data_IF_015555854054
#
_entry.id   IF_015555854054
#
_cell.length_a   1.000
_cell.length_b   1.000
_cell.length_c   1.000
_cell.angle_alpha   90.00
_cell.angle_beta   90.00
_cell.angle_gamma   90.00
#
_symmetry.space_group_name_H-M   'P 1'
#
loop_
_entity.id
_entity.type
_entity.pdbx_description
1 polymer ?
#
# COMPACT_ATOMS: atom_id res chain seq x y z
N UNK A 1 90.01 11.27 29.65
CA UNK A 1 89.02 11.36 28.52
C UNK A 1 88.00 9.66 28.51
N UNK A 2 87.05 10.20 27.83
CA UNK A 2 85.49 9.34 27.77
C UNK A 2 85.09 8.98 29.16
N UNK A 3 84.11 9.31 29.14
CA UNK A 3 82.67 8.79 29.90
C UNK A 3 82.09 8.26 29.53
N UNK A 4 81.36 6.86 30.28
CA UNK A 4 80.34 6.36 29.69
C UNK A 4 79.30 6.04 30.61
N UNK A 5 78.41 7.40 30.78
CA UNK A 5 77.25 6.87 31.78
C UNK A 5 75.92 6.26 30.61
N UNK A 6 75.64 5.13 30.70
CA UNK A 6 74.17 4.79 30.00
C UNK A 6 72.96 4.55 31.44
N UNK A 7 72.28 5.11 31.88
CA UNK A 7 70.86 4.84 33.00
C UNK A 7 70.31 3.81 32.44
N UNK A 8 70.04 2.63 33.61
CA UNK A 8 68.86 1.74 33.44
C UNK A 8 67.85 2.48 34.42
N UNK A 9 67.14 2.74 33.06
CA UNK A 9 65.44 3.05 33.62
C UNK A 9 64.63 2.05 32.61
N UNK A 10 64.65 1.13 32.79
CA UNK A 10 63.52 0.38 31.58
C UNK A 10 63.00 -0.69 32.19
N UNK A 11 62.48 -0.67 32.87
CA UNK A 11 61.36 -1.77 33.12
C UNK A 11 60.16 -1.28 33.77
N UNK A 12 59.42 0.13 34.89
CA UNK A 12 58.16 0.55 35.21
C UNK A 12 57.82 1.28 34.79
N UNK A 13 58.46 1.75 33.26
CA UNK A 13 57.33 2.67 32.31
C UNK A 13 56.85 1.95 31.18
N UNK A 14 57.24 0.33 30.94
CA UNK A 14 56.62 -0.64 30.10
C UNK A 14 55.15 -1.01 30.65
N UNK A 15 55.51 -1.39 32.08
CA UNK A 15 53.84 -2.12 32.61
C UNK A 15 52.59 -0.88 32.42
N UNK A 16 53.12 0.71 33.07
CA UNK A 16 51.91 0.96 32.64
C UNK A 16 51.40 1.46 31.95
N UNK A 17 52.01 1.53 30.56
CA UNK A 17 51.55 1.46 29.02
C UNK A 17 50.49 -0.03 28.43
N UNK A 18 50.58 -0.75 29.46
CA UNK A 18 50.42 -2.11 29.05
C UNK A 18 48.69 -2.55 29.84
N UNK A 19 48.63 -1.67 30.85
CA UNK A 19 47.63 -1.16 31.65
C UNK A 19 46.58 -0.65 31.11
N UNK A 20 47.07 0.27 30.25
CA UNK A 20 46.05 1.69 29.83
C UNK A 20 45.54 1.59 28.16
N UNK A 21 46.34 -0.02 27.77
CA UNK A 21 45.90 -0.28 26.30
C UNK A 21 44.92 -1.18 26.70
N UNK A 22 44.75 -2.19 27.20
CA UNK A 22 43.97 -3.01 28.16
C UNK A 22 42.28 -2.28 28.65
N UNK A 23 42.59 -1.72 29.12
CA UNK A 23 41.60 -0.45 29.46
C UNK A 23 40.34 0.34 28.04
N UNK A 24 41.86 0.32 26.79
CA UNK A 24 40.84 1.20 26.06
C UNK A 24 39.73 0.60 25.24
N UNK A 25 40.35 -0.70 24.79
CA UNK A 25 40.19 -2.29 24.00
C UNK A 25 38.76 -2.87 24.89
N UNK A 26 38.47 -2.66 25.99
CA UNK A 26 37.55 -3.21 26.84
C UNK A 26 36.21 -2.61 26.92
N UNK A 27 35.79 -1.19 26.10
CA UNK A 27 34.99 -0.04 26.58
C UNK A 27 34.25 0.28 25.03
N UNK A 28 34.68 -0.11 24.05
CA UNK A 28 34.02 -0.08 23.09
C UNK A 28 32.99 -1.46 22.29
N UNK A 29 32.84 -2.52 22.94
CA UNK A 29 31.82 -3.57 22.73
C UNK A 29 30.68 -2.47 23.56
N UNK A 30 30.04 -1.26 22.68
CA UNK A 30 28.78 -1.58 22.82
C UNK A 30 27.88 -2.58 22.27
N UNK A 31 27.68 -3.32 22.32
CA UNK A 31 26.37 -4.23 22.26
C UNK A 31 25.55 -3.50 21.00
N UNK A 32 26.22 -3.17 19.83
CA UNK A 32 25.23 -3.19 19.14
C UNK A 32 23.94 -4.55 18.99
N UNK A 33 22.78 -3.51 19.93
CA UNK A 33 21.21 -4.73 19.54
C UNK A 33 21.46 -5.03 18.39
N UNK A 34 21.70 -6.52 17.84
CA UNK A 34 21.93 -6.96 16.60
C UNK A 34 20.07 -6.48 16.16
N UNK A 35 20.65 -5.39 14.71
CA UNK A 35 19.52 -4.86 14.55
C UNK A 35 18.47 -6.03 14.25
N UNK A 36 17.36 -6.12 14.54
CA UNK A 36 16.41 -7.01 14.75
C UNK A 36 16.38 -7.57 13.39
N UNK A 37 16.79 -9.06 13.20
CA UNK A 37 16.90 -9.40 11.65
C UNK A 37 15.59 -9.04 10.80
N UNK A 38 15.37 -8.37 9.52
CA UNK A 38 14.32 -7.57 9.39
C UNK A 38 13.64 -8.36 9.27
N UNK A 39 12.54 -8.71 9.61
CA UNK A 39 11.64 -9.81 9.12
C UNK A 39 10.98 -10.39 8.01
N UNK A 40 11.89 -11.18 7.11
CA UNK A 40 12.21 -11.56 5.53
C UNK A 40 10.75 -12.28 5.57
N UNK A 41 9.81 -12.27 6.59
CA UNK A 41 8.33 -12.95 5.93
C UNK A 41 7.92 -12.00 4.66
N UNK A 42 7.22 -12.80 3.91
CA UNK A 42 6.50 -11.69 3.28
C UNK A 42 5.03 -10.79 3.20
N UNK A 43 5.28 -9.39 3.79
CA UNK A 43 4.06 -8.84 4.05
C UNK A 43 2.88 -8.96 3.11
N UNK A 44 1.82 -9.13 3.99
CA UNK A 44 0.32 -9.20 3.29
C UNK A 44 -0.36 -8.28 3.53
N UNK A 45 -1.10 -7.35 2.83
CA UNK A 45 -2.18 -6.24 3.27
C UNK A 45 -3.49 -6.98 3.09
N UNK A 46 -4.08 -7.12 4.25
CA UNK A 46 -5.63 -7.12 4.30
C UNK A 46 -6.53 -5.53 4.07
N UNK A 47 -7.41 -5.47 3.13
CA UNK A 47 -7.75 -4.25 2.15
C UNK A 47 -8.69 -4.37 2.64
N UNK A 48 -9.74 -3.27 3.28
CA UNK A 48 -11.11 -3.10 3.71
C UNK A 48 -11.65 -2.30 2.18
N UNK A 49 -12.63 -3.14 1.87
CA UNK A 49 -13.07 -2.68 0.52
C UNK A 49 -14.00 -1.87 0.84
N UNK A 50 -14.11 -0.82 0.08
CA UNK A 50 -15.02 0.54 0.16
C UNK A 50 -15.79 1.53 1.69
N UNK A 51 -14.37 1.58 1.90
CA UNK A 51 -14.70 2.48 3.30
C UNK A 51 -14.70 4.35 2.94
N UNK A 52 -16.36 4.31 2.78
CA UNK A 52 -16.18 5.55 2.22
C UNK A 52 -16.59 6.25 3.47
N UNK A 53 -17.19 5.47 4.82
CA UNK A 53 -17.71 6.42 6.08
C UNK A 53 -16.51 6.30 7.01
N UNK A 54 -16.82 7.29 7.78
CA UNK A 54 -16.06 7.68 9.03
C UNK A 54 -16.33 6.23 10.37
N UNK A 55 -16.96 5.63 10.24
CA UNK A 55 -17.59 4.04 10.45
C UNK A 55 -16.90 3.40 10.12
N UNK A 56 -17.19 3.02 9.05
CA UNK A 56 -16.36 1.96 8.06
C UNK A 56 -14.68 2.03 8.18
N UNK A 57 -14.27 3.15 8.69
CA UNK A 57 -12.58 3.43 9.18
C UNK A 57 -12.41 2.72 10.55
N UNK A 58 -13.42 2.87 11.17
CA UNK A 58 -13.36 2.21 12.43
C UNK A 58 -13.93 0.89 12.56
N UNK A 59 -14.41 0.00 11.82
CA UNK A 59 -14.94 -0.98 11.75
C UNK A 59 -13.68 -1.91 10.95
N UNK A 60 -13.16 -1.31 9.70
CA UNK A 60 -12.00 -1.89 9.33
C UNK A 60 -10.55 -2.57 9.79
N UNK A 61 -10.79 -1.26 11.31
CA UNK A 61 -9.49 -1.10 12.37
C UNK A 61 -9.75 -2.16 13.21
N UNK A 62 -11.22 -2.40 13.84
CA UNK A 62 -11.68 -3.21 14.46
C UNK A 62 -11.70 -4.43 14.20
N UNK A 63 -11.97 -4.30 12.69
CA UNK A 63 -11.79 -6.36 11.85
C UNK A 63 -9.95 -6.58 11.67
N UNK A 64 -9.08 -6.19 12.00
CA UNK A 64 -7.85 -5.78 12.05
C UNK A 64 -7.37 -5.82 10.28
N UNK A 65 -8.30 -5.23 9.62
CA UNK A 65 -7.62 -4.77 8.55
C UNK A 65 -6.66 -3.72 8.31
N UNK A 66 -5.40 -3.95 7.70
CA UNK A 66 -4.43 -3.32 7.68
C UNK A 66 -4.45 -2.66 6.24
N UNK A 67 -4.95 -2.96 5.57
CA UNK A 67 -5.36 -1.09 4.81
C UNK A 67 -6.60 -1.20 4.62
N UNK A 68 -7.29 0.21 4.11
CA UNK A 68 -8.55 0.46 3.36
C UNK A 68 -8.87 0.65 2.25
N UNK A 69 -9.61 0.52 1.62
CA UNK A 69 -9.46 1.02 0.07
C UNK A 69 -11.14 1.82 0.51
N UNK A 70 -10.56 3.48 -0.33
CA UNK A 70 -11.31 4.62 -0.72
C UNK A 70 -11.92 4.95 -1.94
N UNK A 71 -13.13 5.05 -2.02
CA UNK A 71 -13.37 5.38 -3.22
C UNK A 71 -13.65 7.00 -2.90
N UNK A 72 -12.93 7.33 -4.27
CA UNK A 72 -12.94 9.43 -3.87
C UNK A 72 -13.78 9.67 -5.73
N UNK A 73 -14.47 10.74 -4.95
CA UNK A 73 -15.21 11.63 -6.25
C UNK A 73 -14.34 13.02 -5.89
N UNK A 74 -14.08 13.34 -7.08
CA UNK A 74 -13.40 15.17 -7.41
C UNK A 74 -15.21 15.36 -7.00
N UNK A 75 -15.30 16.98 -6.50
CA UNK A 75 -15.98 18.22 -6.73
C UNK A 75 -15.84 19.37 -6.77
N UNK A 76 -16.43 20.15 -8.10
CA UNK A 76 -16.07 21.68 -8.15
C UNK A 76 -16.72 22.17 -7.24
N UNK A 77 -17.54 22.82 -6.88
CA UNK A 77 -18.01 23.24 -5.71
C UNK A 77 -18.65 22.95 -4.27
N UNK A 78 -18.05 22.46 -3.41
CA UNK A 78 -16.85 23.70 -3.10
C UNK A 78 -15.69 23.16 -3.01
N UNK A 79 -15.07 22.73 -4.02
CA UNK A 79 -13.68 22.64 -4.84
C UNK A 79 -13.08 21.52 -3.81
N UNK A 80 -13.74 20.30 -3.30
CA UNK A 80 -12.59 19.64 -2.67
C UNK A 80 -13.18 17.74 -3.55
N UNK A 81 -12.75 16.78 -2.53
CA UNK A 81 -12.81 15.28 -3.21
C UNK A 81 -13.95 14.84 -1.40
N UNK A 82 -14.54 14.22 -1.75
CA UNK A 82 -15.44 13.51 -0.93
C UNK A 82 -15.68 11.72 -1.06
N UNK A 83 -15.37 11.26 0.12
CA UNK A 83 -15.69 9.53 -0.07
C UNK A 83 -16.73 8.97 -0.78
N UNK A 84 -17.21 8.81 -1.93
CA UNK A 84 -18.07 8.19 -2.83
C UNK A 84 -17.47 7.30 -3.71
N UNK A 85 -18.56 5.99 -4.05
CA UNK A 85 -18.45 5.28 -4.78
C UNK A 85 -18.52 5.60 -6.24
N UNK A 86 -20.14 6.06 -6.37
CA UNK A 86 -20.86 6.12 -7.46
C UNK A 86 -21.11 7.75 -8.05
N UNK A 87 -20.02 8.21 -8.63
CA UNK A 87 -19.36 9.73 -8.72
C UNK A 87 -20.33 10.00 -9.74
N UNK A 88 -20.70 9.37 -10.78
CA UNK A 88 -21.52 9.58 -12.27
C UNK A 88 -22.72 9.42 -12.20
N UNK A 89 -23.74 8.67 -11.12
CA UNK A 89 -25.01 8.31 -11.35
C UNK A 89 -25.45 9.24 -9.84
N UNK A 90 -24.92 10.06 -9.43
CA UNK A 90 -24.98 10.65 -8.09
C UNK A 90 -25.90 12.28 -8.22
N UNK A 91 -25.21 12.69 -10.19
CA UNK A 91 -25.79 14.11 -10.26
C UNK A 91 -25.26 15.22 -9.34
N UNK A 92 -25.96 16.17 -8.92
CA UNK A 92 -25.80 17.05 -7.81
C UNK A 92 -25.69 16.76 -6.52
N UNK A 93 -25.98 15.00 -5.99
CA UNK A 93 -25.97 14.56 -4.49
C UNK A 93 -25.20 13.79 -4.08
N UNK A 94 -23.47 14.56 -4.79
CA UNK A 94 -22.46 13.24 -4.35
C UNK A 94 -22.91 13.18 -2.26
N UNK A 95 -22.80 12.14 -2.29
CA UNK A 95 -23.20 11.77 -0.89
C UNK A 95 -22.14 11.39 -0.23
N UNK A 96 -21.51 11.85 0.89
CA UNK A 96 -19.82 11.18 1.64
C UNK A 96 -19.54 12.36 2.30
N UNK A 97 -18.85 11.66 3.30
CA UNK A 97 -17.67 12.76 4.06
C UNK A 97 -16.60 13.16 2.92
N UNK A 98 -16.18 14.54 3.64
CA UNK A 98 -15.04 14.95 3.02
C UNK A 98 -13.95 14.14 3.08
N UNK A 99 -12.61 14.16 2.19
CA UNK A 99 -11.73 13.57 2.28
C UNK A 99 -10.99 13.87 3.55
N UNK A 100 -10.88 15.20 3.81
CA UNK A 100 -10.34 15.79 5.32
C UNK A 100 -10.79 14.75 6.37
N UNK A 101 -12.35 14.68 6.16
CA UNK A 101 -12.65 14.00 7.59
C UNK A 101 -12.11 12.27 7.37
N UNK A 102 -12.21 11.97 6.27
CA UNK A 102 -11.64 10.57 6.45
C UNK A 102 -10.06 10.83 6.32
N UNK A 103 -9.22 11.38 6.06
CA UNK A 103 -8.13 11.39 6.61
C UNK A 103 -7.71 11.67 8.62
N UNK A 104 -8.38 12.95 8.86
CA UNK A 104 -8.78 13.12 9.98
C UNK A 104 -9.14 11.82 11.00
N UNK A 105 -10.07 11.04 10.29
CA UNK A 105 -10.51 10.05 11.30
C UNK A 105 -9.36 8.76 11.22
N UNK A 106 -8.31 8.53 10.39
CA UNK A 106 -7.48 7.59 9.79
C UNK A 106 -6.24 8.42 10.99
N UNK A 107 -5.85 9.51 10.64
CA UNK A 107 -4.87 10.14 11.76
C UNK A 107 -5.22 10.14 13.08
N UNK A 108 -6.58 10.19 13.66
CA UNK A 108 -6.79 10.14 14.72
C UNK A 108 -6.46 8.54 15.76
N UNK A 109 -6.77 7.39 14.28
CA UNK A 109 -6.91 6.09 14.93
C UNK A 109 -5.38 5.71 15.14
N UNK A 110 -4.20 6.44 14.20
CA UNK A 110 -2.93 6.34 14.09
C UNK A 110 -2.31 6.66 15.82
N UNK A 111 -2.46 7.69 15.59
CA UNK A 111 -2.19 8.72 16.96
C UNK A 111 -2.90 7.44 18.60
N UNK A 112 -4.14 6.75 18.33
CA UNK A 112 -4.50 6.20 19.44
C UNK A 112 -3.82 4.54 18.85
N UNK A 113 -2.93 4.24 18.16
CA UNK A 113 -1.89 2.92 18.26
C UNK A 113 -2.66 2.11 16.95
N UNK A 114 -3.87 2.24 16.47
CA UNK A 114 -3.83 1.66 15.40
C UNK A 114 -4.19 2.14 14.11
N UNK A 115 -2.45 1.95 13.44
CA UNK A 115 -2.48 3.23 12.49
C UNK A 115 -2.40 1.77 11.45
N UNK A 116 -3.28 2.17 10.33
CA UNK A 116 -2.68 1.37 8.84
C UNK A 116 -1.83 1.55 8.58
N UNK A 117 -1.30 0.25 7.60
CA UNK A 117 -0.13 0.53 6.30
C UNK A 117 -0.25 0.78 5.27
N UNK A 118 -1.07 0.92 4.53
CA UNK A 118 -1.86 1.40 3.51
C UNK A 118 -3.14 1.72 2.92
N UNK A 119 -3.27 3.02 2.52
CA UNK A 119 -4.85 3.58 2.10
C UNK A 119 -4.60 3.83 0.32
N UNK A 120 -5.55 3.12 -0.37
CA UNK A 120 -5.77 2.98 -1.42
C UNK A 120 -7.01 3.92 -1.93
N UNK A 121 -6.81 5.22 -2.34
CA UNK A 121 -7.83 5.58 -3.23
C UNK A 121 -8.23 5.24 -4.38
N UNK A 122 -9.42 4.82 -4.65
CA UNK A 122 -9.82 4.42 -5.91
C UNK A 122 -10.55 5.52 -6.74
N UNK A 123 -9.73 6.30 -7.57
CA UNK A 123 -10.63 8.04 -8.24
C UNK A 123 -11.24 7.49 -9.00
N UNK A 124 -12.65 7.69 -8.95
CA UNK A 124 -13.17 7.87 -9.71
C UNK A 124 -13.79 8.67 -11.01
N UNK A 125 -13.04 9.82 -11.32
CA UNK A 125 -12.80 11.03 -11.83
C UNK A 125 -12.44 11.81 -11.97
N UNK A 126 -10.86 11.06 -12.42
CA UNK A 126 -9.54 11.75 -12.14
C UNK A 126 -9.15 13.27 -13.06
N UNK A 127 -9.60 13.00 -13.84
CA UNK A 127 -10.05 14.48 -15.27
C UNK A 127 -11.34 15.70 -14.85
N UNK A 128 -11.98 15.59 -13.87
CA UNK A 128 -12.89 16.35 -13.51
C UNK A 128 -12.59 17.90 -13.00
N UNK A 129 -11.72 17.87 -12.06
CA UNK A 129 -10.59 18.98 -11.87
C UNK A 129 -9.72 19.10 -12.56
N UNK A 130 -9.26 20.19 -12.98
CA UNK A 130 -7.63 21.07 -13.32
C UNK A 130 -6.88 21.12 -12.18
N UNK A 131 -5.51 20.87 -12.09
CA UNK A 131 -4.59 21.61 -11.04
C UNK A 131 -4.64 22.87 -11.08
N UNK A 132 -4.79 23.90 -12.03
CA UNK A 132 -4.85 25.60 -11.79
C UNK A 132 -6.34 25.70 -11.79
N UNK A 133 -7.10 25.26 -12.41
CA UNK A 133 -8.21 26.25 -12.50
C UNK A 133 -9.18 25.79 -10.81
N UNK A 134 -8.83 24.66 -10.12
CA UNK A 134 -9.80 23.95 -9.16
C UNK A 134 -8.57 23.11 -8.57
N UNK A 135 -7.63 23.51 -8.20
CA UNK A 135 -6.59 22.57 -7.50
C UNK A 135 -7.29 21.76 -6.61
N UNK A 136 -8.33 22.13 -5.71
CA UNK A 136 -8.31 21.15 -4.37
C UNK A 136 -9.31 20.24 -4.41
N UNK A 137 -10.02 19.95 -5.66
CA UNK A 137 -10.76 19.06 -6.29
C UNK A 137 -9.87 18.34 -7.54
N UNK A 138 -8.68 18.72 -7.78
CA UNK A 138 -7.37 18.12 -8.69
C UNK A 138 -7.03 16.60 -8.09
N UNK A 139 -6.37 15.72 -8.81
CA UNK A 139 -5.87 15.00 -8.19
C UNK A 139 -4.36 15.47 -7.91
N UNK A 140 -3.67 16.78 -8.10
CA UNK A 140 -2.48 17.15 -7.74
C UNK A 140 -3.20 17.40 -6.01
N UNK A 141 -4.63 18.01 -5.90
CA UNK A 141 -5.23 18.94 -4.64
C UNK A 141 -5.22 17.02 -3.85
N UNK A 142 -5.96 16.40 -4.63
CA UNK A 142 -5.61 14.94 -3.57
C UNK A 142 -4.67 14.52 -3.05
N UNK A 143 -3.37 14.36 -3.83
CA UNK A 143 -1.97 14.12 -3.30
C UNK A 143 -1.81 15.06 -2.22
N UNK A 144 -1.81 16.27 -2.32
CA UNK A 144 -1.57 17.56 -1.38
C UNK A 144 -2.44 17.09 0.06
N UNK A 145 -3.28 16.94 0.45
CA UNK A 145 -3.73 15.98 1.00
C UNK A 145 -3.56 15.13 1.76
N UNK A 146 -3.23 13.96 0.47
CA UNK A 146 -2.46 12.55 1.80
C UNK A 146 -1.11 12.83 1.70
N UNK A 147 -0.49 14.13 1.48
CA UNK A 147 0.98 13.99 2.29
C UNK A 147 0.80 13.97 3.90
N UNK A 148 -0.48 14.21 4.07
CA UNK A 148 -1.02 14.05 5.71
C UNK A 148 -0.73 12.93 6.54
N UNK A 149 -1.12 11.50 5.66
CA UNK A 149 -1.19 10.06 5.60
C UNK A 149 0.09 9.65 5.87
N UNK A 150 1.20 10.29 4.60
CA UNK A 150 2.56 9.53 4.40
C UNK A 150 3.38 10.53 5.08
N UNK A 151 2.85 11.23 5.80
CA UNK A 151 4.27 12.07 7.33
C UNK A 151 3.17 11.13 8.21
N UNK A 152 2.66 10.41 8.48
CA UNK A 152 2.20 9.43 9.60
C UNK A 152 3.09 8.51 9.36
N UNK A 153 3.22 8.12 8.36
CA UNK A 153 3.72 7.09 8.01
C UNK A 153 2.87 5.30 7.34
N UNK A 154 2.04 6.23 6.77
CA UNK A 154 0.64 5.13 6.26
C UNK A 154 1.15 5.71 4.44
N UNK A 155 1.31 4.42 4.40
CA UNK A 155 1.61 4.66 2.33
C UNK A 155 0.14 4.58 1.90
N UNK A 156 0.24 5.38 0.47
CA UNK A 156 -0.93 5.80 -0.65
C UNK A 156 -0.63 5.26 -1.44
N UNK A 157 -2.10 4.71 -2.20
CA UNK A 157 -1.83 4.01 -3.55
C UNK A 157 -3.10 4.92 -4.08
N UNK A 158 -2.37 5.36 -5.27
CA UNK A 158 -3.10 6.32 -6.31
C UNK A 158 -4.04 5.27 -7.44
N UNK A 159 -5.33 4.90 -7.03
CA UNK A 159 -5.90 4.16 -8.35
C UNK A 159 -6.61 4.62 -9.46
N UNK A 160 -6.26 4.29 -10.08
CA UNK A 160 -6.46 4.48 -11.85
C UNK A 160 -7.67 3.51 -12.47
N UNK A 161 -8.64 3.37 -12.72
CA UNK A 161 -9.70 2.23 -13.62
C UNK A 161 -10.41 3.13 -14.42
N UNK A 162 -9.99 2.35 -15.41
CA UNK A 162 -10.35 3.18 -16.67
C UNK A 162 -11.53 3.28 -17.26
N UNK A 163 -12.86 3.87 -16.26
CA UNK A 163 -13.94 4.64 -16.23
C UNK A 163 -14.19 5.43 -17.48
N UNK A 164 -13.38 6.38 -17.97
CA UNK A 164 -13.94 7.26 -19.11
C UNK A 164 -12.70 7.23 -19.72
N UNK A 165 -12.96 6.61 -21.17
CA UNK A 165 -12.43 6.79 -22.15
C UNK A 165 -12.28 8.62 -23.02
N UNK A 166 -11.58 8.38 -24.30
CA UNK A 166 -11.62 9.69 -25.47
C UNK A 166 -10.27 10.62 -25.25
N UNK A 167 -10.39 11.76 -25.17
CA UNK A 167 -9.18 12.84 -25.37
C UNK A 167 -8.63 12.57 -23.86
N UNK A 168 -9.30 12.55 -22.86
CA UNK A 168 -8.96 12.78 -21.75
C UNK A 168 -9.07 11.32 -20.69
N UNK A 169 -8.56 10.08 -21.28
CA UNK A 169 -8.99 9.01 -20.65
C UNK A 169 -8.00 8.89 -18.86
N UNK A 170 -8.93 8.08 -18.21
CA UNK A 170 -8.30 8.39 -16.83
C UNK A 170 -6.27 7.63 -16.49
N UNK A 171 -6.54 6.73 -17.28
CA UNK A 171 -4.99 6.12 -17.47
C UNK A 171 -4.47 7.17 -18.88
N UNK A 172 -2.93 8.08 -18.42
CA UNK A 172 -2.46 8.75 -19.07
C UNK A 172 -3.09 9.87 -19.56
N UNK A 173 -4.52 10.41 -18.93
CA UNK A 173 -4.87 11.74 -18.62
C UNK A 173 -4.46 12.92 -17.57
N UNK A 174 -5.45 13.66 -17.78
CA UNK A 174 -4.56 14.70 -16.88
C UNK A 174 -4.68 14.45 -15.08
N UNK A 175 -5.40 13.83 -15.08
CA UNK A 175 -5.07 13.37 -13.18
C UNK A 175 -4.29 12.59 -13.28
N UNK A 176 -3.93 11.73 -14.18
CA UNK A 176 -2.58 10.69 -14.21
C UNK A 176 -1.35 11.28 -14.11
N UNK A 177 -1.47 12.16 -15.31
CA UNK A 177 -0.05 12.84 -16.15
C UNK A 177 0.44 13.85 -14.74
N UNK A 178 -0.91 14.62 -13.34
CA UNK A 178 -0.31 15.43 -12.21
C UNK A 178 0.45 14.55 -11.33
N UNK A 179 0.54 13.35 -11.16
CA UNK A 179 1.64 12.74 -10.60
C UNK A 179 2.77 11.88 -11.03
N UNK A 180 2.88 12.15 -12.32
CA UNK A 180 4.19 12.10 -12.93
C UNK A 180 5.15 12.95 -12.17
N UNK A 181 6.30 11.75 -11.85
CA UNK A 181 7.56 12.64 -11.37
C UNK A 181 7.63 13.49 -9.56
N UNK A 182 6.21 13.18 -9.24
CA UNK A 182 6.06 13.28 -7.50
C UNK A 182 5.46 12.22 -6.62
N UNK A 183 5.52 11.27 -7.15
CA UNK A 183 5.26 9.78 -6.18
C UNK A 183 6.74 9.92 -5.10
N UNK A 184 6.22 10.21 -3.68
CA UNK A 184 7.48 9.83 -3.02
C UNK A 184 7.38 8.69 -2.36
N UNK A 185 8.31 8.23 -1.24
CA UNK A 185 8.33 6.87 -0.76
C UNK A 185 7.79 6.16 -0.65
N UNK A 186 6.59 6.60 0.30
CA UNK A 186 5.67 6.10 1.03
C UNK A 186 4.35 6.18 -0.36
N UNK A 187 4.40 6.33 -1.74
CA UNK A 187 3.15 6.54 -2.80
C UNK A 187 3.51 5.78 -3.81
N UNK A 188 2.41 5.19 -4.24
CA UNK A 188 2.35 4.36 -5.24
C UNK A 188 1.17 4.85 -6.40
N UNK A 189 1.11 3.88 -7.38
CA UNK A 189 -0.10 4.13 -8.48
C UNK A 189 -0.03 3.33 -9.06
N UNK A 190 -1.55 2.29 -8.91
CA UNK A 190 -1.99 1.25 -9.97
C UNK A 190 -3.17 1.66 -10.47
N UNK A 191 -3.15 0.36 -12.13
CA UNK A 191 -4.44 0.49 -12.80
C UNK A 191 -4.69 -1.04 -13.02
N UNK A 192 -6.26 -0.86 -13.15
CA UNK A 192 -6.50 -2.60 -13.24
C UNK A 192 -6.65 -3.01 -14.43
N UNK A 193 -5.97 -4.47 -14.60
CA UNK A 193 -6.08 -4.99 -15.37
C UNK A 193 -5.30 -6.42 -15.75
N UNK A 194 -5.72 -7.20 -16.70
CA UNK A 194 -4.66 -8.30 -16.82
C UNK A 194 -3.17 -7.54 -17.40
N UNK A 195 -2.10 -8.63 -17.03
CA UNK A 195 -1.03 -8.33 -17.21
C UNK A 195 -0.44 -7.27 -18.29
N UNK A 196 -0.86 -7.54 -19.45
CA UNK A 196 -0.70 -7.00 -20.47
C UNK A 196 -1.58 -5.74 -20.69
N UNK A 197 -2.80 -5.16 -20.13
CA UNK A 197 -3.02 -4.21 -20.06
C UNK A 197 -2.38 -3.26 -19.29
N UNK A 198 -1.89 -3.56 -17.75
CA UNK A 198 -1.04 -3.00 -17.02
C UNK A 198 0.24 -3.05 -17.39
N UNK A 199 0.82 -3.57 -17.89
CA UNK A 199 2.23 -3.05 -18.38
C UNK A 199 2.06 -2.46 -19.71
N UNK A 200 1.02 -2.33 -20.30
CA UNK A 200 0.81 -1.63 -21.67
C UNK A 200 0.59 0.14 -21.02
N UNK A 201 -0.52 0.06 -20.33
CA UNK A 201 -0.47 1.31 -19.69
C UNK A 201 0.87 2.21 -18.79
N UNK A 202 1.38 1.13 -18.50
CA UNK A 202 2.51 1.90 -17.85
C UNK A 202 3.38 2.45 -18.72
N UNK A 203 3.44 1.62 -20.17
CA UNK A 203 4.41 1.58 -21.34
C UNK A 203 4.11 2.67 -22.15
N UNK A 204 3.06 3.22 -22.00
CA UNK A 204 2.09 3.67 -23.03
C UNK A 204 2.20 5.33 -22.43
N UNK A 205 2.20 5.35 -21.28
CA UNK A 205 2.09 6.42 -20.50
C UNK A 205 2.32 6.93 -18.70
N UNK A 206 3.07 5.98 -18.40
CA UNK A 206 3.84 5.64 -17.20
C UNK A 206 5.34 6.18 -16.96
N UNK A 207 6.00 6.84 -17.67
CA UNK A 207 7.29 7.24 -18.21
C UNK A 207 7.75 7.58 -16.80
N UNK A 208 7.25 9.32 -16.24
CA UNK A 208 7.48 9.51 -14.91
C UNK A 208 6.43 8.76 -13.43
N UNK A 209 6.62 7.15 -14.13
CA UNK A 209 6.14 6.76 -12.58
C UNK A 209 7.68 5.44 -12.32
N UNK A 210 8.27 5.03 -11.53
CA UNK A 210 9.49 4.54 -11.53
C UNK A 210 9.15 2.98 -11.05
N UNK A 211 9.30 2.12 -11.47
CA UNK A 211 9.23 0.78 -11.58
C UNK A 211 8.70 0.56 -9.69
N UNK A 212 9.46 0.92 -8.62
CA UNK A 212 9.27 0.86 -7.65
C UNK A 212 7.80 1.62 -6.87
N UNK A 213 7.11 2.25 -7.67
CA UNK A 213 5.72 2.52 -7.57
C UNK A 213 4.81 2.06 -8.31
N UNK A 214 4.93 1.09 -9.02
CA UNK A 214 3.88 0.74 -10.18
C UNK A 214 3.11 -0.48 -9.19
N UNK A 215 2.03 -0.52 -9.49
CA UNK A 215 1.46 -1.78 -8.59
C UNK A 215 0.33 -2.10 -9.69
N UNK A 216 0.63 -3.21 -10.21
CA UNK A 216 -0.97 -3.90 -10.75
C UNK A 216 -1.96 -4.40 -10.10
N UNK A 217 -3.44 -4.21 -10.15
CA UNK A 217 -4.57 -4.82 -9.15
C UNK A 217 -5.36 -5.31 -10.45
N UNK A 218 -5.83 -6.34 -10.13
CA UNK A 218 -6.99 -6.83 -10.89
C UNK A 218 -8.08 -7.94 -10.19
N UNK A 219 -8.91 -7.74 -10.68
CA UNK A 219 -10.20 -8.71 -10.40
C UNK A 219 -11.83 -8.47 -10.56
N UNK A 220 -12.39 -8.55 -9.82
CA UNK A 220 -14.12 -8.35 -10.16
C UNK A 220 -14.73 -8.39 -8.61
N UNK A 221 -15.86 -7.16 -9.06
CA UNK A 221 -16.81 -7.46 -7.87
C UNK A 221 -17.78 -8.39 -7.74
N UNK A 222 -17.68 -9.42 -8.56
CA UNK A 222 -17.52 -10.83 -7.86
C UNK A 222 -16.57 -11.84 -8.71
N UNK A 223 -15.58 -12.35 -7.73
CA UNK A 223 -14.38 -12.52 -7.58
C UNK A 223 -14.59 -14.29 -8.36
N UNK A 224 -15.91 -14.77 -8.39
CA UNK A 224 -15.94 -16.00 -9.49
C UNK A 224 -15.83 -15.98 -10.63
N UNK A 225 -16.10 -14.44 -11.26
CA UNK A 225 -16.22 -14.26 -12.44
C UNK A 225 -14.38 -14.21 -13.11
N UNK A 226 -14.12 -15.35 -14.09
CA UNK A 226 -13.07 -15.43 -15.21
C UNK A 226 -11.71 -15.60 -14.32
N UNK A 227 -12.23 -16.45 -12.79
CA UNK A 227 -11.06 -16.46 -11.84
C UNK A 227 -9.74 -16.98 -12.30
N UNK A 228 -10.48 -18.46 -12.55
CA UNK A 228 -9.21 -19.60 -13.34
C UNK A 228 -8.93 -20.02 -12.18
N UNK A 229 -7.89 -20.80 -11.82
CA UNK A 229 -7.08 -21.99 -10.93
C UNK A 229 -5.49 -21.88 -10.96
N UNK A 230 -5.00 -20.17 -11.73
CA UNK A 230 -3.87 -19.84 -11.77
C UNK A 230 -2.83 -21.02 -12.28
N UNK A 231 -3.34 -22.10 -13.46
CA UNK A 231 -2.53 -22.81 -14.24
C UNK A 231 -2.74 -22.43 -15.60
N UNK A 232 -3.49 -21.66 -15.54
CA UNK A 232 -4.00 -21.39 -17.06
C UNK A 232 -2.69 -20.42 -18.34
N UNK A 233 -2.53 -20.99 -19.02
CA UNK A 233 -2.05 -20.17 -20.06
C UNK A 233 -2.71 -18.22 -20.52
N UNK A 234 -3.91 -18.18 -20.32
CA UNK A 234 -4.24 -17.02 -20.05
C UNK A 234 -5.68 -16.38 -19.80
N UNK A 235 -6.14 -14.92 -19.82
CA UNK A 235 -7.15 -14.40 -19.48
C UNK A 235 -8.04 -14.97 -18.45
N UNK A 236 -7.35 -15.41 -17.05
CA UNK A 236 -8.54 -15.27 -16.09
C UNK A 236 -7.15 -14.30 -14.54
N UNK A 237 -8.07 -14.30 -13.85
CA UNK A 237 -8.22 -13.13 -12.75
C UNK A 237 -6.43 -14.13 -12.10
N UNK A 238 -6.51 -15.39 -11.76
CA UNK A 238 -5.49 -15.38 -10.94
C UNK A 238 -4.62 -15.66 -11.77
N UNK A 239 -4.30 -16.13 -12.87
CA UNK A 239 -3.20 -16.14 -13.71
C UNK A 239 -2.70 -15.22 -14.30
N UNK A 240 -3.42 -13.87 -14.35
CA UNK A 240 -2.41 -13.33 -14.82
C UNK A 240 -2.12 -12.00 -13.69
N UNK A 241 -2.62 -12.29 -12.33
CA UNK A 241 -1.85 -11.90 -11.22
C UNK A 241 -0.60 -12.63 -10.63
N UNK A 242 -0.50 -14.04 -11.11
CA UNK A 242 0.64 -14.75 -11.03
C UNK A 242 1.31 -14.13 -11.85
N UNK A 243 1.17 -13.74 -13.29
CA UNK A 243 2.24 -13.35 -14.05
C UNK A 243 2.82 -11.85 -13.66
N UNK A 244 1.83 -10.96 -12.71
CA UNK A 244 1.90 -9.67 -12.31
C UNK A 244 3.31 -10.01 -11.14
N UNK A 245 2.87 -11.00 -10.35
CA UNK A 245 3.98 -11.17 -9.32
C UNK A 245 5.20 -11.59 -9.89
N UNK A 246 5.24 -12.14 -11.14
CA UNK A 246 6.52 -12.40 -11.95
C UNK A 246 7.09 -11.61 -12.27
N UNK A 247 6.57 -10.27 -12.92
CA UNK A 247 7.30 -8.93 -12.90
C UNK A 247 7.49 -7.92 -11.46
N UNK A 248 6.74 -8.02 -10.63
CA UNK A 248 7.13 -7.63 -9.65
C UNK A 248 8.41 -8.32 -9.32
N UNK A 249 8.84 -9.45 -9.05
CA UNK A 249 9.71 -10.42 -8.53
C UNK A 249 11.05 -10.17 -9.68
N UNK A 250 10.62 -9.39 -10.94
CA UNK A 250 11.95 -8.89 -11.44
C UNK A 250 12.17 -7.56 -11.40
N UNK A 251 11.88 -7.05 -10.21
CA UNK A 251 11.93 -5.31 -10.63
C UNK A 251 11.02 -4.69 -11.52
N UNK A 252 9.97 -5.08 -12.36
CA UNK A 252 8.63 -4.44 -13.02
C UNK A 252 7.86 -3.36 -12.93
N UNK A 253 7.09 -4.27 -11.10
CA UNK A 253 6.21 -3.73 -10.75
C UNK A 253 6.35 -3.23 -8.97
N UNK A 254 6.30 -2.97 -8.33
CA UNK A 254 6.19 -2.56 -6.65
C UNK A 254 5.45 -3.69 -6.25
N UNK A 255 4.84 -3.89 -6.91
CA UNK A 255 3.06 -5.02 -6.16
C UNK A 255 2.11 -5.29 -6.98
N UNK A 256 1.59 -6.06 -6.59
CA UNK A 256 0.23 -6.79 -7.05
C UNK A 256 -0.85 -6.85 -6.12
N UNK A 257 -1.94 -6.66 -6.14
CA UNK A 257 -3.32 -6.58 -5.63
C UNK A 257 -4.37 -7.32 -6.23
N UNK A 258 -5.48 -7.90 -5.29
CA UNK A 258 -7.09 -8.45 -6.21
C UNK A 258 -7.80 -7.85 -4.88
N UNK A 259 -9.52 -8.24 -6.01
CA UNK A 259 -10.54 -7.92 -5.29
C UNK A 259 -11.19 -8.19 -6.35
N UNK A 260 -12.59 -8.37 -5.69
CA UNK A 260 -12.93 -8.54 -4.58
C UNK A 260 -13.30 -9.90 -3.69
N UNK A 261 -12.36 -10.02 -2.43
CA UNK A 261 -13.22 -11.39 -1.76
C UNK A 261 -14.13 -11.01 -1.31
N UNK A 262 -14.81 -11.65 -0.68
CA UNK A 262 -16.13 -12.13 0.19
C UNK A 262 -16.16 -12.91 1.66
N UNK A 263 -16.84 -12.51 2.41
CA UNK A 263 -16.78 -13.24 3.66
C UNK A 263 -17.16 -14.88 3.82
N UNK A 264 -17.32 -15.54 2.16
CA UNK A 264 -17.27 -16.87 2.03
C UNK A 264 -16.47 -17.66 0.69
N UNK A 265 -15.37 -16.68 0.80
CA UNK A 265 -14.28 -16.82 -0.23
C UNK A 265 -12.76 -17.25 -0.12
N UNK A 266 -13.06 -18.29 0.47
CA UNK A 266 -11.32 -19.01 1.54
C UNK A 266 -10.40 -19.54 0.50
N UNK A 267 -11.52 -20.42 -0.67
CA UNK A 267 -10.63 -20.85 -1.85
C UNK A 267 -10.12 -19.87 -2.74
N UNK A 268 -10.38 -18.83 -2.89
CA UNK A 268 -10.01 -17.33 -3.76
C UNK A 268 -8.94 -17.00 -3.01
N UNK A 269 -8.93 -16.38 -1.84
CA UNK A 269 -8.09 -16.13 -0.69
C UNK A 269 -6.57 -17.13 -0.61
N UNK A 270 -7.05 -18.58 -0.69
CA UNK A 270 -5.64 -19.63 -0.61
C UNK A 270 -5.19 -19.42 -1.95
N UNK A 271 -6.09 -19.21 -3.26
CA UNK A 271 -5.29 -19.30 -4.79
C UNK A 271 -4.50 -17.80 -4.67
N UNK A 272 -5.00 -16.58 -4.41
CA UNK A 272 -4.65 -15.44 -4.46
C UNK A 272 -3.25 -15.44 -3.80
N UNK A 273 -3.44 -15.56 -2.76
CA UNK A 273 -2.28 -15.45 -1.90
C UNK A 273 -0.90 -16.37 -2.40
N UNK A 274 -1.69 -17.61 -2.39
CA UNK A 274 -0.42 -19.23 -2.15
C UNK A 274 0.14 -19.42 -3.92
N UNK A 275 -1.03 -18.86 -5.32
CA UNK A 275 -0.55 -19.62 -6.26
C UNK A 275 -0.34 -18.04 -6.85
N UNK A 276 -0.69 -17.48 -7.15
CA UNK A 276 -0.55 -16.23 -7.65
C UNK A 276 0.18 -15.06 -6.72
N UNK A 277 0.36 -15.40 -5.56
CA UNK A 277 1.50 -14.52 -4.95
C UNK A 277 1.39 -13.10 -4.36
N UNK A 278 -0.10 -12.70 -4.52
CA UNK A 278 -0.29 -11.40 -4.66
C UNK A 278 -0.23 -10.62 -3.23
N UNK A 279 -0.04 -9.37 -3.00
CA UNK A 279 1.11 -9.04 -1.88
C UNK A 279 -0.53 -8.26 -1.08
N UNK A 280 -1.57 -7.93 -1.50
CA UNK A 280 -2.80 -7.71 -0.63
C UNK A 280 -3.78 -7.79 -1.35
N UNK A 281 -5.12 -7.93 -0.89
CA UNK A 281 -6.70 -8.29 -0.89
C UNK A 281 -7.31 -7.33 -0.50
N UNK A 282 -8.23 -6.65 -1.85
CA UNK A 282 -9.50 -6.11 -0.92
C UNK A 282 -10.77 -7.05 -0.87
N UNK A 283 -11.05 -7.02 0.70
CA UNK A 283 -11.78 -7.64 1.07
C UNK A 283 -13.04 -7.07 1.95
N UNK A 284 -14.55 -7.59 1.72
CA UNK A 284 -15.61 -6.78 2.36
C UNK A 284 -16.98 -7.57 1.57
N UNK A 285 -17.81 -6.28 1.20
CA UNK A 285 -18.88 -6.51 0.45
C UNK A 285 -18.88 -6.67 -0.69
N UNK A 286 -19.20 -7.72 -1.96
CA UNK A 286 -18.95 -7.81 -3.02
C UNK A 286 -20.61 -7.94 -4.07
N UNK A 287 -20.29 -8.39 -5.33
CA UNK A 287 -21.92 -8.48 -5.88
C UNK A 287 -22.63 -9.56 -5.42
N UNK A 288 -21.99 -10.14 -4.79
CA UNK A 288 -22.64 -11.87 -4.16
C UNK A 288 -23.47 -10.89 -2.70
N UNK A 289 -23.16 -10.51 -2.21
CA UNK A 289 -23.29 -9.72 -0.60
C UNK A 289 -24.69 -8.90 -0.70
N UNK A 290 -24.66 -8.01 -1.74
CA UNK A 290 -24.49 -6.72 -2.62
C UNK A 290 -23.49 -5.65 -2.32
N UNK A 291 -23.04 -4.87 -2.97
CA UNK A 291 -22.08 -4.32 -3.07
C UNK A 291 -22.75 -2.88 -2.06
N UNK A 292 -21.61 -2.54 -1.54
CA UNK A 292 -22.27 -1.30 -0.51
C UNK A 292 -20.99 -1.04 0.49
N UNK A 293 -20.92 0.07 1.47
CA UNK A 293 -19.78 0.59 2.01
C UNK A 293 -19.54 -0.36 3.10
N UNK A 294 -18.49 -0.70 3.34
CA UNK A 294 -18.26 -0.99 4.82
C UNK A 294 -18.69 -0.73 6.07
N UNK A 295 -18.99 -1.59 6.88
CA UNK A 295 -19.63 -1.36 8.06
C UNK A 295 -19.40 -2.45 9.23
N UNK A 296 -19.52 -2.55 10.21
CA UNK A 296 -18.88 -3.09 11.65
C UNK A 296 -19.87 -4.65 11.35
N UNK A 297 -20.42 -5.41 10.57
CA UNK A 297 -20.85 -6.87 10.01
C UNK A 297 -19.97 -7.49 10.26
N UNK A 298 -21.02 -8.79 10.65
CA UNK A 298 -19.97 -10.24 10.61
C UNK A 298 -19.42 -10.62 9.41
N UNK A 299 -20.43 -10.18 7.92
CA UNK A 299 -19.21 -10.31 6.58
C UNK A 299 -18.46 -9.79 6.09
N UNK A 300 -17.97 -8.56 6.32
CA UNK A 300 -17.38 -7.44 6.71
C UNK A 300 -15.80 -8.42 7.85
N UNK A 301 -16.22 -8.53 8.92
CA UNK A 301 -15.03 -8.69 9.79
C UNK A 301 -14.99 -10.51 9.14
N UNK A 302 -15.17 -11.43 8.44
CA UNK A 302 -15.40 -12.28 8.39
C UNK A 302 -14.42 -12.24 7.08
N UNK A 303 -14.27 -11.83 5.80
CA UNK A 303 -13.99 -11.20 5.07
C UNK A 303 -12.37 -11.01 5.05
N UNK A 304 -12.37 -9.51 6.13
CA UNK A 304 -10.93 -9.15 6.26
C UNK A 304 -10.07 -10.92 7.42
N UNK A 305 -10.90 -11.47 7.92
CA UNK A 305 -10.71 -12.69 8.87
C UNK A 305 -10.02 -13.71 7.56
N UNK A 306 -10.72 -14.27 6.96
CA UNK A 306 -10.08 -15.21 6.27
C UNK A 306 -8.55 -14.57 5.32
N UNK A 307 -8.13 -13.54 5.29
CA UNK A 307 -6.92 -13.69 4.48
C UNK A 307 -6.02 -13.44 6.06
N UNK A 308 -6.23 -12.99 7.19
CA UNK A 308 -5.43 -12.90 8.35
C UNK A 308 -5.16 -14.67 8.87
N UNK A 309 -6.41 -15.45 8.71
CA UNK A 309 -6.33 -16.98 9.13
C UNK A 309 -5.38 -17.80 7.86
N UNK A 310 -5.42 -17.39 6.69
CA UNK A 310 -4.59 -17.66 5.60
C UNK A 310 -2.81 -17.21 6.45
N UNK A 311 -2.76 -16.21 6.17
CA UNK A 311 -1.89 -15.50 6.84
C UNK A 311 -0.97 -16.34 8.03
N UNK A 312 -1.90 -16.54 9.21
CA UNK A 312 -1.69 -16.88 10.62
C UNK A 312 -0.85 -18.61 10.03
N UNK A 313 -1.83 -19.12 9.32
CA UNK A 313 -1.54 -20.54 9.03
C UNK A 313 -0.05 -21.02 7.96
N UNK A 314 0.23 -19.97 7.70
CA UNK A 314 1.32 -19.81 6.63
C UNK A 314 2.36 -18.82 7.65
N UNK A 315 2.45 -18.79 8.77
CA UNK A 315 3.18 -18.06 9.41
C UNK A 315 4.65 -18.15 9.31
N UNK A 316 5.67 -18.98 8.91
CA UNK A 316 6.46 -19.15 8.67
C UNK A 316 7.15 -18.46 7.61
N UNK A 317 6.30 -17.86 6.80
CA UNK A 317 6.98 -17.31 5.21
C UNK A 317 5.88 -15.90 5.12
N UNK A 318 5.00 -15.86 6.00
CA UNK A 318 4.24 -14.97 5.66
C UNK A 318 3.35 -13.84 6.83
N UNK A 319 3.38 -13.04 7.05
CA UNK A 319 2.39 -12.05 8.03
C UNK A 319 1.62 -11.23 7.81
N UNK A 320 1.22 -10.36 8.60
CA UNK A 320 0.44 -9.29 8.27
C UNK A 320 1.38 -8.00 7.89
N UNK A 321 1.31 -7.09 7.14
CA UNK A 321 2.22 -6.03 7.05
C UNK A 321 1.35 -4.89 8.42
N UNK A 322 2.66 -4.13 8.78
CA UNK A 322 2.54 -3.11 9.73
C UNK A 322 2.95 -1.74 8.52
N UNK A 323 2.57 -0.64 9.57
CA UNK A 323 3.85 0.39 9.21
C UNK A 323 5.23 1.01 9.02
N UNK A 324 6.07 -0.13 9.15
CA UNK A 324 7.33 -0.39 9.24
C UNK A 324 7.53 -1.11 7.77
N UNK A 325 6.51 -1.93 6.64
CA UNK A 325 6.49 -2.04 5.51
C UNK A 325 6.39 -1.37 4.77
N UNK A 326 6.97 -1.44 3.54
CA UNK A 326 7.27 -0.82 1.93
C UNK A 326 6.63 -1.67 1.19
N UNK A 327 5.35 -1.28 0.76
CA UNK A 327 5.14 -2.11 -0.43
C UNK A 327 5.47 -1.51 -1.93
N UNK A 328 5.93 -0.08 -1.91
CA UNK A 328 6.61 0.42 -2.65
C UNK A 328 8.01 0.88 -2.79
N UNK A 329 8.73 -0.36 -3.34
CA UNK A 329 10.23 -0.22 -2.66
C UNK A 329 10.78 -0.42 -4.62
#
# INVERSE_FOLDING_TARGET
MTAQLRNTVGARRLLALLTALCALVGATALAATPAAAADQRHAIYAIAHRVDTLDGVDAALKHGANGIEIDVCAWYDPNEWRAYHDCSSAGETRHGPSFDGMIDRILSNAKAGRRLALVWLDIKDPNYCGEAPNRTCSVAGLRDKAQRLTAAGIQVLYGFYEYHGGSTPDVGGRGWQSLENRLGPLEGITTTGTRDQVTGAFNRSGSGFPNGRRVMDYGDSDITKGFGNCTEADRVTCAELKKGASDRAAGRLAATLSWTTTYNDPWYVDKLLGDARVDGIIAGYGAFTGVREYDDSWQCANAINLVRDWVNRHGSTHRMATGADRLFT
#
